data_IF_042496744407
#
_entry.id   IF_042496744407
#
_cell.length_a   1.000
_cell.length_b   1.000
_cell.length_c   1.000
_cell.angle_alpha   90.00
_cell.angle_beta   90.00
_cell.angle_gamma   90.00
#
_symmetry.space_group_name_H-M   'P 1'
#
loop_
_entity.id
_entity.type
_entity.pdbx_description
1 polymer ?
#
# COMPACT_ATOMS: atom_id res chain seq x y z
N UNK A 1 -22.77 -14.85 -18.32
CA UNK A 1 -24.16 -14.87 -18.54
C UNK A 1 -25.06 -13.93 -19.11
N UNK A 2 -25.85 -14.14 -19.77
CA UNK A 2 -26.33 -13.59 -21.31
C UNK A 2 -27.41 -13.09 -20.61
N UNK A 3 -28.40 -13.40 -19.31
CA UNK A 3 -29.98 -13.34 -18.97
C UNK A 3 -29.52 -12.66 -17.46
N UNK A 4 -28.55 -12.33 -16.97
CA UNK A 4 -28.28 -11.99 -15.70
C UNK A 4 -27.40 -10.99 -15.52
N UNK A 5 -27.53 -10.07 -14.54
CA UNK A 5 -26.45 -9.06 -14.08
C UNK A 5 -26.14 -9.54 -12.27
N UNK A 6 -25.04 -8.96 -11.93
CA UNK A 6 -24.40 -8.90 -10.78
C UNK A 6 -25.04 -7.58 -9.77
N UNK A 7 -25.49 -7.96 -8.49
CA UNK A 7 -26.24 -6.92 -7.81
C UNK A 7 -25.86 -7.02 -6.93
N UNK A 8 -25.14 -7.95 -5.98
CA UNK A 8 -24.14 -8.09 -4.55
C UNK A 8 -22.96 -8.75 -5.16
N UNK A 9 -22.21 -8.34 -4.19
CA UNK A 9 -20.91 -9.06 -4.14
C UNK A 9 -20.60 -9.04 -1.88
N UNK A 10 -20.38 -10.20 -1.93
CA UNK A 10 -20.16 -9.98 -0.39
C UNK A 10 -18.92 -11.07 -0.26
N UNK A 11 -17.80 -10.63 0.88
CA UNK A 11 -16.85 -11.40 0.78
C UNK A 11 -16.93 -12.31 2.09
N UNK A 12 -17.34 -13.34 2.71
CA UNK A 12 -17.51 -14.26 3.60
C UNK A 12 -16.52 -13.75 4.51
N UNK A 13 -16.26 -13.46 5.95
CA UNK A 13 -15.55 -13.55 7.26
C UNK A 13 -14.52 -14.43 6.88
N UNK A 14 -13.19 -13.97 7.17
CA UNK A 14 -12.15 -15.38 6.42
C UNK A 14 -11.40 -15.29 8.68
N UNK A 15 -11.08 -16.64 8.60
CA UNK A 15 -10.34 -16.82 10.45
C UNK A 15 -8.96 -16.60 10.18
N UNK A 16 -8.71 -15.87 11.21
CA UNK A 16 -7.29 -15.67 11.11
C UNK A 16 -6.34 -17.03 11.40
N UNK A 17 -5.36 -17.61 10.82
CA UNK A 17 -4.45 -18.92 10.87
C UNK A 17 -3.80 -19.03 12.42
N UNK A 18 -3.59 -17.82 12.94
CA UNK A 18 -2.34 -17.92 14.02
C UNK A 18 -3.70 -18.27 15.31
N UNK A 19 -3.13 -19.54 15.77
CA UNK A 19 -3.75 -19.78 16.75
C UNK A 19 -3.31 -18.99 18.44
N UNK A 20 -2.26 -18.50 18.29
CA UNK A 20 -1.47 -18.22 19.62
C UNK A 20 -1.41 -16.50 19.72
N UNK A 21 -2.15 -15.70 19.10
CA UNK A 21 -2.17 -13.91 19.02
C UNK A 21 -2.34 -13.77 20.55
N UNK A 22 -1.97 -12.44 21.32
CA UNK A 22 -2.35 -11.84 22.29
C UNK A 22 -3.48 -11.61 21.88
N UNK A 23 -4.44 -11.33 23.03
CA UNK A 23 -6.24 -10.55 22.78
C UNK A 23 -6.04 -8.83 22.35
N UNK A 24 -4.82 -8.37 22.60
CA UNK A 24 -4.89 -7.01 22.09
C UNK A 24 -3.86 -6.67 20.68
N UNK A 25 -3.47 -8.08 19.84
CA UNK A 25 -3.02 -8.05 18.66
C UNK A 25 -3.74 -7.14 17.74
N UNK A 26 -2.98 -6.25 17.11
CA UNK A 26 -4.05 -5.62 15.99
C UNK A 26 -3.89 -6.51 14.66
N UNK A 27 -4.91 -6.16 14.03
CA UNK A 27 -5.21 -6.47 12.70
C UNK A 27 -5.67 -5.17 11.60
N UNK A 28 -5.25 -5.54 10.81
CA UNK A 28 -5.04 -4.32 9.11
C UNK A 28 -5.49 -5.15 8.36
N UNK A 29 -6.57 -4.82 8.25
CA UNK A 29 -7.31 -5.49 6.67
C UNK A 29 -7.01 -4.69 5.40
N UNK A 30 -6.37 -5.02 4.43
CA UNK A 30 -6.35 -4.03 3.38
C UNK A 30 -7.21 -4.84 2.20
N UNK A 31 -8.30 -3.46 1.82
CA UNK A 31 -9.28 -4.07 1.18
C UNK A 31 -8.72 -3.65 -0.36
N UNK A 32 -9.45 -3.33 -1.67
CA UNK A 32 -8.88 -3.18 -2.98
C UNK A 32 -9.44 -1.29 -3.10
N UNK A 33 -10.41 -0.99 -1.80
CA UNK A 33 -10.17 0.82 -1.88
C UNK A 33 -9.03 1.39 -0.98
N UNK A 34 -9.16 0.23 -0.05
CA UNK A 34 -7.45 1.12 0.83
C UNK A 34 -6.32 1.67 -0.07
N UNK A 35 -6.42 2.90 0.64
CA UNK A 35 -5.18 3.78 0.30
C UNK A 35 -4.10 3.29 1.29
N UNK A 36 -3.01 3.12 0.45
CA UNK A 36 -1.63 2.34 1.33
C UNK A 36 -1.39 3.55 2.71
N UNK A 37 -1.41 4.46 2.57
CA UNK A 37 -1.16 5.61 3.75
C UNK A 37 -2.00 5.13 4.51
N UNK A 38 -3.14 4.48 4.74
CA UNK A 38 -4.37 4.05 5.92
C UNK A 38 -3.77 3.34 6.96
N UNK A 39 -3.58 1.55 5.88
CA UNK A 39 -3.22 1.17 6.70
C UNK A 39 -1.59 0.68 7.21
N UNK A 40 -1.07 1.96 6.93
CA UNK A 40 0.77 1.79 6.88
C UNK A 40 0.54 2.85 8.62
N UNK A 41 -0.24 3.91 8.52
CA UNK A 41 -0.13 4.64 9.37
C UNK A 41 -0.64 3.98 10.79
N UNK A 42 -1.85 3.02 10.73
CA UNK A 42 -1.77 2.23 11.16
C UNK A 42 -1.09 0.96 12.62
N UNK A 43 -0.57 0.64 11.37
CA UNK A 43 0.56 -0.38 11.63
C UNK A 43 1.45 0.00 12.36
N UNK A 44 2.28 1.50 11.85
CA UNK A 44 3.43 2.12 12.42
C UNK A 44 2.85 2.95 13.73
N UNK A 45 1.65 3.33 13.58
CA UNK A 45 1.08 3.78 15.36
C UNK A 45 0.97 2.69 16.17
N UNK A 46 1.21 1.26 16.16
CA UNK A 46 1.06 0.12 16.85
C UNK A 46 2.25 -0.12 17.19
N UNK A 47 3.67 -0.32 15.91
CA UNK A 47 4.97 -0.69 16.26
C UNK A 47 6.05 0.06 16.46
N UNK A 48 5.87 1.27 15.70
CA UNK A 48 6.62 2.00 16.11
C UNK A 48 7.31 2.68 17.14
N UNK A 49 8.16 2.56 17.68
CA UNK A 49 8.61 3.44 18.78
C UNK A 49 8.75 4.79 18.73
N UNK A 50 7.90 5.53 19.41
CA UNK A 50 7.93 7.16 19.07
C UNK A 50 9.39 7.59 19.92
N UNK A 51 10.12 8.00 19.41
CA UNK A 51 11.40 8.47 19.94
C UNK A 51 11.13 9.49 20.80
N UNK A 52 11.58 9.41 22.24
CA UNK A 52 11.18 10.50 23.07
C UNK A 52 12.25 11.71 22.74
N UNK A 53 12.00 12.56 22.57
CA UNK A 53 12.86 13.69 22.25
C UNK A 53 12.11 15.22 21.60
N UNK A 54 11.25 15.32 22.18
CA UNK A 54 11.13 17.04 21.41
C UNK A 54 9.67 16.89 22.17
N UNK A 55 9.57 17.77 23.72
CA UNK A 55 8.57 18.16 24.13
C UNK A 55 7.47 19.56 23.76
N UNK A 56 6.56 19.35 23.94
CA UNK A 56 5.06 19.90 23.19
C UNK A 56 4.13 19.65 23.33
N UNK A 57 3.25 20.17 24.16
CA UNK A 57 2.05 20.21 25.27
C UNK A 57 0.83 19.93 24.74
N UNK A 58 0.48 19.34 25.44
CA UNK A 58 -1.45 19.60 25.27
C UNK A 58 -1.80 18.43 24.28
N UNK A 59 -2.81 17.22 24.49
CA UNK A 59 -3.61 16.46 23.89
C UNK A 59 -3.53 14.92 24.51
N UNK A 60 -3.95 14.96 25.84
CA UNK A 60 -4.17 13.60 25.87
C UNK A 60 -5.38 12.55 25.35
N UNK A 61 -5.01 11.63 24.50
CA UNK A 61 -5.39 10.47 23.96
C UNK A 61 -3.98 9.25 24.14
N UNK A 62 -4.55 8.98 24.88
CA UNK A 62 -4.21 7.82 25.80
C UNK A 62 -2.86 7.04 25.06
N UNK A 63 -2.01 7.31 25.44
CA UNK A 63 -0.16 6.28 25.38
C UNK A 63 -0.75 4.66 24.91
N UNK A 64 -0.73 4.35 23.92
CA UNK A 64 -1.11 3.20 23.19
C UNK A 64 0.49 2.41 23.66
N UNK A 65 0.52 1.24 24.56
CA UNK A 65 1.34 0.63 24.45
C UNK A 65 1.68 0.16 22.93
N UNK A 66 3.03 0.07 22.75
CA UNK A 66 3.46 -0.57 21.59
C UNK A 66 3.41 -1.79 22.01
N UNK A 67 2.64 -2.41 20.54
CA UNK A 67 2.50 -3.87 20.57
C UNK A 67 3.41 -4.53 19.83
N UNK A 68 3.54 -5.84 20.69
CA UNK A 68 4.85 -6.63 19.92
C UNK A 68 4.89 -7.29 18.64
N UNK A 69 3.11 -7.29 18.55
CA UNK A 69 2.58 -8.35 17.32
C UNK A 69 1.57 -7.58 16.64
N UNK A 70 1.44 -7.70 14.88
CA UNK A 70 0.81 -7.29 14.27
C UNK A 70 0.30 -8.11 12.51
N UNK A 71 -0.95 -8.37 12.81
CA UNK A 71 -1.64 -9.11 11.64
C UNK A 71 -1.68 -8.16 10.44
N UNK A 72 -1.44 -8.36 9.25
CA UNK A 72 -1.84 -7.97 8.05
C UNK A 72 -2.46 -9.26 7.18
N UNK A 73 -3.80 -8.47 6.81
CA UNK A 73 -4.43 -9.66 5.78
C UNK A 73 -5.12 -9.12 4.91
N UNK A 74 -5.33 -9.71 3.24
CA UNK A 74 -6.12 -9.13 2.76
C UNK A 74 -6.29 -10.25 1.28
N UNK A 75 -7.20 -10.16 1.07
CA UNK A 75 -8.02 -10.62 -0.10
C UNK A 75 -7.92 -10.14 -1.70
N UNK A 76 -8.09 -10.80 -2.38
CA UNK A 76 -8.02 -10.61 -4.06
C UNK A 76 -7.06 -9.93 -4.53
N UNK A 77 -7.53 -8.22 -4.88
CA UNK A 77 -7.00 -7.23 -4.96
C UNK A 77 -6.30 -6.22 -4.40
N UNK A 78 -6.72 -6.73 -3.30
CA UNK A 78 -5.61 -5.86 -1.76
C UNK A 78 -4.07 -6.50 -1.28
N UNK A 79 -4.01 -7.68 -2.10
CA UNK A 79 -3.03 -8.81 -1.68
C UNK A 79 -1.58 -8.01 -1.46
N UNK A 80 -1.27 -7.59 -2.91
CA UNK A 80 -0.03 -6.22 -3.51
C UNK A 80 -0.03 -5.54 -2.11
N UNK A 81 -1.21 -4.93 -2.11
CA UNK A 81 -0.86 -4.01 -0.96
C UNK A 81 -0.71 -4.28 0.91
N UNK A 82 -1.34 -4.92 1.26
CA UNK A 82 -0.94 -5.81 2.38
C UNK A 82 0.63 -6.53 2.04
N UNK A 83 0.96 -6.81 1.03
CA UNK A 83 2.52 -7.19 1.07
C UNK A 83 3.40 -5.53 1.16
N UNK A 84 3.34 -4.73 0.61
CA UNK A 84 3.91 -3.64 0.41
C UNK A 84 3.65 -2.90 1.70
N UNK A 85 2.78 -2.95 2.29
CA UNK A 85 2.25 -2.30 3.66
C UNK A 85 2.88 -3.33 4.74
N UNK A 86 3.46 -4.38 4.40
CA UNK A 86 4.08 -5.28 5.86
C UNK A 86 5.92 -4.83 5.07
N UNK A 87 6.12 -4.85 3.54
CA UNK A 87 7.51 -4.59 4.00
C UNK A 87 7.67 -3.05 4.38
N UNK A 88 6.87 -2.07 3.97
CA UNK A 88 7.02 -0.89 4.84
C UNK A 88 7.21 -0.58 5.93
N UNK A 89 6.22 -1.31 6.86
CA UNK A 89 6.58 -1.35 8.28
C UNK A 89 8.23 -2.37 8.58
N UNK A 90 8.29 -3.60 8.34
CA UNK A 90 9.71 -4.10 8.23
C UNK A 90 10.76 -2.46 8.47
N UNK A 91 10.56 -1.93 6.80
CA UNK A 91 11.55 -0.62 6.90
C UNK A 91 11.80 0.24 8.02
N UNK A 92 11.06 0.61 8.93
CA UNK A 92 11.26 1.47 9.84
C UNK A 92 11.02 0.67 10.89
N UNK A 93 10.64 -0.83 11.14
CA UNK A 93 10.89 -1.13 12.28
C UNK A 93 11.69 -2.36 12.72
N UNK A 94 13.00 -2.28 12.43
CA UNK A 94 13.91 -3.12 12.33
C UNK A 94 13.37 -4.67 13.29
N UNK A 95 14.33 -5.79 13.27
CA UNK A 95 13.87 -6.44 14.18
C UNK A 95 12.68 -7.90 14.17
N UNK A 96 11.83 -7.74 12.81
CA UNK A 96 10.57 -8.13 12.93
C UNK A 96 10.57 -9.62 12.08
N UNK A 97 10.49 -10.43 12.81
CA UNK A 97 9.89 -11.82 12.32
C UNK A 97 8.84 -11.74 11.30
N UNK A 98 8.55 -12.38 10.63
CA UNK A 98 7.61 -12.64 9.25
C UNK A 98 7.68 -13.97 9.47
N UNK A 99 5.75 -14.44 9.61
CA UNK A 99 5.22 -15.89 9.11
C UNK A 99 4.22 -14.95 8.27
N UNK A 100 4.01 -15.71 6.98
CA UNK A 100 3.15 -15.71 6.00
C UNK A 100 2.05 -17.00 5.48
N UNK A 101 0.67 -16.67 6.21
CA UNK A 101 -0.12 -17.94 5.17
C UNK A 101 -1.01 -17.17 4.39
N UNK A 102 -1.16 -18.52 3.37
CA UNK A 102 -1.83 -18.25 2.33
C UNK A 102 -3.15 -19.38 2.44
N UNK A 103 -4.30 -18.54 2.49
CA UNK A 103 -5.59 -19.11 2.54
C UNK A 103 -6.52 -18.72 0.90
N UNK A 104 -7.56 -18.97 0.78
CA UNK A 104 -8.86 -18.66 0.11
C UNK A 104 -10.10 -18.07 1.18
N UNK A 105 -10.27 -17.26 0.42
CA UNK A 105 -11.82 -16.47 1.03
C UNK A 105 -12.91 -16.51 0.07
N UNK A 106 -13.88 -16.96 0.91
CA UNK A 106 -15.54 -17.26 -0.22
C UNK A 106 -16.37 -15.70 -0.57
N UNK A 107 -16.24 -15.07 -1.72
CA UNK A 107 -16.82 -14.40 -2.24
C UNK A 107 -17.85 -14.85 -2.85
N UNK A 108 -19.24 -14.38 -2.22
CA UNK A 108 -20.72 -15.02 -2.66
C UNK A 108 -21.20 -13.41 -3.59
N UNK A 109 -21.87 -13.76 -4.52
CA UNK A 109 -22.24 -13.30 -5.70
C UNK A 109 -23.52 -13.24 -6.06
N UNK A 110 -24.37 -12.54 -5.82
CA UNK A 110 -26.00 -12.49 -6.42
C UNK A 110 -25.85 -11.87 -7.88
N UNK A 111 -26.95 -12.70 -8.20
CA UNK A 111 -26.91 -12.52 -9.62
C UNK A 111 -28.89 -11.83 -10.02
N UNK A 112 -29.22 -10.91 -10.27
CA UNK A 112 -30.66 -10.97 -10.55
C UNK A 112 -30.72 -11.12 -12.13
N UNK A 113 -31.97 -11.89 -12.21
CA UNK A 113 -32.28 -12.00 -13.70
C UNK A 113 -32.34 -10.26 -14.44
N UNK A 114 -32.07 -9.71 -15.84
CA UNK A 114 -32.05 -9.02 -16.21
C UNK A 114 -33.61 -8.51 -16.52
N UNK A 115 -34.52 -9.48 -17.06
CA UNK A 115 -35.60 -9.22 -17.18
C UNK A 115 -36.69 -9.54 -15.81
N UNK A 116 -37.61 -8.78 -15.11
CA UNK A 116 -38.22 -9.62 -13.97
C UNK A 116 -39.65 -10.44 -14.59
N UNK A 117 -40.09 -10.09 -15.78
CA UNK A 117 -40.94 -11.26 -16.25
C UNK A 117 -40.67 -12.84 -17.17
N UNK A 118 -39.32 -12.71 -16.65
CA UNK A 118 -38.29 -13.83 -17.96
C UNK A 118 -38.60 -15.22 -16.47
N UNK A 119 -39.30 -14.92 -15.64
CA UNK A 119 -39.62 -16.01 -14.72
C UNK A 119 -38.36 -17.05 -14.12
N UNK A 120 -37.03 -16.21 -14.10
CA UNK A 120 -36.23 -16.31 -13.62
C UNK A 120 -35.85 -16.43 -12.14
N UNK A 121 -35.38 -16.66 -11.41
CA UNK A 121 -34.48 -16.80 -10.00
C UNK A 121 -33.63 -16.31 -9.78
N UNK A 122 -33.23 -15.39 -9.11
CA UNK A 122 -31.70 -15.30 -8.25
C UNK A 122 -30.86 -15.60 -8.70
N UNK A 123 -29.80 -15.78 -8.80
CA UNK A 123 -27.94 -16.98 -8.58
C UNK A 123 -27.48 -16.66 -7.56
N UNK A 124 -27.40 -17.61 -6.80
CA UNK A 124 -26.08 -17.16 -5.96
C UNK A 124 -24.69 -17.85 -6.24
N UNK A 125 -23.45 -17.19 -7.06
CA UNK A 125 -22.34 -17.82 -7.21
C UNK A 125 -21.02 -17.40 -6.21
N UNK A 126 -20.84 -19.05 -5.92
CA UNK A 126 -19.43 -18.49 -4.78
C UNK A 126 -18.59 -18.48 -5.34
N UNK A 127 -17.44 -17.79 -5.15
CA UNK A 127 -16.11 -17.58 -5.61
C UNK A 127 -14.61 -17.81 -4.82
N UNK A 128 -14.01 -18.59 -4.90
CA UNK A 128 -12.47 -18.32 -4.30
C UNK A 128 -11.66 -17.17 -4.44
N UNK A 129 -11.25 -16.10 -3.76
CA UNK A 129 -9.91 -15.47 -3.62
C UNK A 129 -9.29 -15.93 -2.67
N UNK A 130 -7.97 -15.87 -3.64
CA UNK A 130 -6.79 -15.70 -2.64
C UNK A 130 -6.75 -14.94 -1.63
N UNK A 131 -6.41 -15.61 -0.36
CA UNK A 131 -5.94 -14.32 0.59
C UNK A 131 -4.88 -14.27 1.25
N UNK A 132 -4.31 -13.59 1.84
CA UNK A 132 -2.96 -13.33 2.64
C UNK A 132 -3.33 -13.20 3.86
N UNK A 133 -2.15 -13.97 4.73
CA UNK A 133 -2.43 -13.70 6.02
C UNK A 133 -0.71 -13.37 6.55
N UNK A 134 -0.35 -11.99 7.41
CA UNK A 134 1.49 -12.06 7.37
C UNK A 134 1.49 -11.26 8.53
N UNK A 135 1.78 -12.14 10.01
CA UNK A 135 2.03 -11.81 11.33
C UNK A 135 3.77 -11.06 10.96
N UNK A 136 3.40 -10.45 11.58
CA UNK A 136 4.99 -9.35 11.89
C UNK A 136 4.97 -9.37 13.64
N UNK A 137 6.20 -9.76 14.11
CA UNK A 137 6.14 -9.57 15.58
C UNK A 137 7.83 -9.29 15.84
N UNK A 138 8.05 -8.81 16.89
CA UNK A 138 9.27 -8.75 17.97
C UNK A 138 9.53 -9.44 18.47
N UNK A 139 9.00 -10.80 18.75
CA UNK A 139 9.46 -12.13 18.95
C UNK A 139 9.66 -12.84 18.14
N UNK A 140 10.36 -14.12 19.01
CA UNK A 140 11.03 -14.79 17.93
C UNK A 140 9.45 -16.16 17.41
N UNK A 141 9.61 -16.09 16.24
CA UNK A 141 8.83 -17.28 15.93
C UNK A 141 9.19 -18.06 15.71
N UNK A 142 8.56 -19.62 15.22
CA UNK A 142 9.16 -20.72 14.62
C UNK A 142 9.60 -20.72 13.29
N UNK A 143 10.70 -20.84 13.67
CA UNK A 143 11.40 -21.26 12.60
C UNK A 143 11.42 -22.02 11.57
N UNK A 144 11.00 -23.57 11.67
CA UNK A 144 10.00 -24.87 11.03
C UNK A 144 9.07 -24.32 10.32
N UNK A 145 8.39 -23.55 10.16
CA UNK A 145 6.68 -23.08 10.15
C UNK A 145 6.92 -22.81 8.63
N UNK A 146 6.12 -23.79 7.85
CA UNK A 146 6.29 -22.83 6.22
C UNK A 146 5.60 -21.14 6.42
N UNK A 147 6.50 -20.68 5.16
CA UNK A 147 6.02 -18.92 5.57
C UNK A 147 7.20 -18.02 6.31
N UNK A 148 7.82 -18.92 6.77
CA UNK A 148 8.78 -18.06 8.16
C UNK A 148 9.94 -17.18 7.41
N UNK A 149 10.09 -16.27 8.02
CA UNK A 149 11.40 -14.89 7.12
C UNK A 149 11.87 -14.38 8.37
N UNK A 150 12.58 -14.68 8.69
CA UNK A 150 14.09 -13.92 9.42
C UNK A 150 13.84 -12.37 9.26
N UNK A 151 14.40 -11.68 10.63
CA UNK A 151 14.35 -10.40 10.65
C UNK A 151 15.48 -9.99 9.70
N UNK A 152 15.49 -8.66 8.83
CA UNK A 152 16.90 -8.20 8.01
C UNK A 152 17.14 -8.76 6.93
N UNK A 153 16.12 -9.42 6.27
CA UNK A 153 15.89 -10.03 4.87
C UNK A 153 15.35 -9.65 3.83
N UNK A 154 14.95 -7.89 4.29
CA UNK A 154 14.46 -6.94 2.86
C UNK A 154 15.06 -6.32 2.54
N UNK A 155 16.94 -6.11 2.61
CA UNK A 155 17.55 -5.39 1.80
C UNK A 155 18.33 -6.17 0.60
N UNK A 156 18.26 -7.96 0.45
CA UNK A 156 18.95 -8.63 -0.13
C UNK A 156 17.96 -8.36 -1.37
N UNK A 157 16.90 -8.62 -1.59
CA UNK A 157 16.64 -8.28 -3.16
C UNK A 157 16.48 -7.38 -3.98
N UNK A 158 17.01 -6.26 -3.14
CA UNK A 158 17.34 -4.83 -4.20
C UNK A 158 18.96 -4.96 -4.58
N UNK A 159 19.66 -5.28 -3.37
CA UNK A 159 21.10 -5.21 -3.08
C UNK A 159 22.04 -5.42 -4.50
N UNK A 160 21.40 -6.20 -5.31
CA UNK A 160 22.01 -6.88 -6.29
C UNK A 160 22.56 -6.13 -7.26
N UNK A 161 22.12 -4.91 -7.64
CA UNK A 161 22.13 -4.12 -8.65
C UNK A 161 23.38 -2.68 -8.82
N UNK A 162 23.78 -2.74 -7.42
CA UNK A 162 25.18 -2.03 -7.11
C UNK A 162 26.23 -2.05 -7.32
N UNK A 163 26.95 -3.40 -7.51
CA UNK A 163 28.30 -3.95 -7.53
C UNK A 163 28.81 -4.15 -8.67
N UNK A 164 29.02 -3.04 -9.72
CA UNK A 164 29.39 -3.21 -11.31
C UNK A 164 29.85 -2.38 -12.00
N UNK A 165 29.70 -0.74 -11.11
CA UNK A 165 30.26 -0.21 -12.26
C UNK A 165 31.49 0.63 -12.29
N UNK A 166 32.43 0.58 -12.64
CA UNK A 166 33.64 1.36 -12.61
C UNK A 166 34.08 2.95 -12.20
N UNK A 167 34.87 2.87 -11.39
CA UNK A 167 34.94 4.30 -10.55
C UNK A 167 35.15 5.64 -11.84
N UNK A 168 34.49 6.37 -11.57
CA UNK A 168 34.18 7.63 -12.00
C UNK A 168 35.36 8.51 -12.01
N UNK A 169 36.43 8.31 -12.84
CA UNK A 169 38.00 9.09 -12.60
C UNK A 169 37.39 10.38 -12.53
N UNK A 170 38.35 11.57 -11.86
CA UNK A 170 37.68 12.70 -11.40
C UNK A 170 38.52 13.36 -12.96
N UNK A 171 37.46 14.48 -13.47
CA UNK A 171 38.03 15.29 -14.14
C UNK A 171 38.17 16.48 -14.01
N UNK A 172 39.38 17.12 -13.50
CA UNK A 172 39.76 18.08 -12.83
C UNK A 172 39.00 19.32 -13.95
N UNK A 173 38.44 20.38 -13.16
CA UNK A 173 37.91 21.33 -14.18
C UNK A 173 39.15 22.47 -14.34
N UNK A 174 39.80 22.86 -15.35
CA UNK A 174 40.82 23.68 -15.41
C UNK A 174 40.20 25.18 -15.20
N UNK A 175 41.07 25.76 -14.71
CA UNK A 175 40.63 27.13 -14.33
C UNK A 175 41.41 28.04 -15.75
N UNK A 176 40.49 28.85 -15.83
CA UNK A 176 40.95 30.32 -17.16
C UNK A 176 39.72 30.82 -17.43
N UNK A 177 39.32 32.33 -17.18
CA UNK A 177 40.16 33.40 -16.46
C UNK A 177 39.96 34.44 -18.22
N UNK A 178 39.08 35.46 -17.04
CA UNK A 178 39.04 37.02 -18.21
C UNK A 178 37.94 37.77 -18.88
N UNK A 179 37.78 38.83 -18.11
CA UNK A 179 37.52 39.31 -18.95
C UNK A 179 35.64 39.71 -20.03
N UNK A 180 34.61 40.15 -19.53
CA UNK A 180 34.69 41.66 -19.23
C UNK A 180 33.76 42.56 -20.38
N UNK A 181 32.80 43.18 -19.86
CA UNK A 181 32.09 43.59 -20.89
C UNK A 181 30.31 43.91 -20.70
N UNK A 182 29.78 45.08 -20.39
CA UNK A 182 28.54 45.51 -20.18
C UNK A 182 27.79 45.35 -21.57
N UNK A 183 26.43 45.10 -21.67
CA UNK A 183 25.68 45.24 -22.34
C UNK A 183 24.36 44.99 -22.55
N UNK A 184 23.01 46.22 -22.13
CA UNK A 184 21.89 46.52 -21.88
C UNK A 184 21.13 45.51 -23.09
N UNK A 185 20.05 44.96 -23.26
CA UNK A 185 19.08 44.78 -23.99
C UNK A 185 17.81 44.37 -23.71
N UNK A 186 16.68 44.96 -23.73
CA UNK A 186 15.22 44.38 -24.21
C UNK A 186 14.71 42.98 -24.62
N UNK A 187 13.87 42.43 -23.63
CA UNK A 187 12.76 41.69 -23.90
C UNK A 187 11.68 42.40 -24.43
N UNK A 188 10.88 42.19 -25.98
CA UNK A 188 9.25 42.55 -25.87
C UNK A 188 8.72 41.41 -25.33
N UNK A 189 7.64 41.99 -24.53
CA UNK A 189 5.75 41.25 -24.18
C UNK A 189 5.08 41.37 -25.18
N UNK A 190 3.77 40.45 -24.88
CA UNK A 190 2.41 40.45 -25.19
C UNK A 190 2.31 40.18 -26.54
N UNK A 191 1.18 39.53 -27.14
CA UNK A 191 0.27 39.94 -26.78
C UNK A 191 -0.64 38.14 -27.16
N UNK A 192 -1.76 38.31 -26.22
CA UNK A 192 -3.18 37.24 -26.52
C UNK A 192 -3.95 37.95 -27.66
N UNK A 193 -4.69 36.85 -28.11
CA UNK A 193 -5.54 36.98 -28.70
C UNK A 193 -6.63 35.63 -28.61
N UNK A 194 -7.92 36.59 -28.26
CA UNK A 194 -9.10 35.42 -28.07
C UNK A 194 -9.99 35.49 -29.12
N UNK A 195 -10.41 34.49 -29.69
CA UNK A 195 -12.32 34.35 -29.88
C UNK A 195 -12.25 34.65 -31.45
N UNK A 196 -12.83 33.98 -32.23
CA UNK A 196 -14.44 34.01 -32.64
C UNK A 196 -15.37 33.00 -32.70
N UNK A 197 -16.13 32.01 -32.49
CA UNK A 197 -17.54 31.65 -33.02
C UNK A 197 -18.26 32.09 -34.28
N UNK A 198 -18.56 31.43 -35.08
CA UNK A 198 -19.85 32.27 -35.75
C UNK A 198 -21.38 31.60 -35.15
N UNK A 199 -22.08 32.75 -34.90
CA UNK A 199 -23.69 32.71 -34.45
C UNK A 199 -24.27 31.94 -35.43
N UNK A 200 -26.03 31.57 -34.84
CA UNK A 200 -27.22 31.46 -35.40
C UNK A 200 -28.07 32.87 -35.49
N UNK A 201 -28.49 32.42 -36.64
CA UNK A 201 -29.60 33.48 -37.64
C UNK A 201 -31.16 32.88 -37.72
N UNK A 202 -32.37 34.01 -37.95
CA UNK A 202 -33.53 32.91 -37.36
C UNK A 202 -34.06 33.25 -38.76
N UNK A 203 -34.94 32.23 -39.02
CA UNK A 203 -36.68 32.23 -39.25
C UNK A 203 -37.39 31.08 -38.36
#
# INVERSE_FOLDING_TARGET
MENYKKTRSVELPSVCPFPALPPDTPEVRVRDGSKIRHPLRFALGHMEERRRGAQGAGGATGGQALCRQIVLTASGKGVSKAITCAEMVKRRVGGLHQLTQLQFSTVEEVWDPLEATSGLDSLTVSRNLPNIWILLSRDTLDRSQPGYQEPGRHDTLWAHEEEGGPPRSGHKRKKAGGGGGAGRGRGPGRETVRSREPAKGPI
#
